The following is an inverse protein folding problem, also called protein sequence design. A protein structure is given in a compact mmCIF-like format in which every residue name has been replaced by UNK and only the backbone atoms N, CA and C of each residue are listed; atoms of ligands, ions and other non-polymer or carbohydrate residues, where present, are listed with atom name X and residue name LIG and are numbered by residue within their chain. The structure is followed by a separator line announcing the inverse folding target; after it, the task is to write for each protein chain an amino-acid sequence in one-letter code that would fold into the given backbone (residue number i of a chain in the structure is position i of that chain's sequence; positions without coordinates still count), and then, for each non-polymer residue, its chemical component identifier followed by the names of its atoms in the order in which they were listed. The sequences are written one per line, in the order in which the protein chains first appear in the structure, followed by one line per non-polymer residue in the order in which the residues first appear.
data_IF_104466307371
#
_entry.id   IF_104466307371
#
_cell.length_a   1.000
_cell.length_b   1.000
_cell.length_c   1.000
_cell.angle_alpha   90.00
_cell.angle_beta   90.00
_cell.angle_gamma   90.00
#
_symmetry.space_group_name_H-M   'P 1'
#
loop_
_entity.id
_entity.type
_entity.pdbx_description
1 polymer ?
#
# COMPACT_ATOMS: atom_id res chain seq x y z
N UNK A 1 25.32 60.70 -1.04
CA UNK A 1 24.91 59.38 -2.60
C UNK A 1 24.64 58.17 -1.49
N UNK A 2 23.13 57.87 -1.84
CA UNK A 2 22.05 56.87 -1.18
C UNK A 2 22.24 55.60 -1.80
N UNK A 3 22.63 54.66 -1.18
CA UNK A 3 22.53 53.13 -2.24
C UNK A 3 21.48 52.80 -1.19
N UNK A 4 19.97 52.41 -1.95
CA UNK A 4 19.23 51.39 -1.79
C UNK A 4 19.41 50.04 -1.36
N UNK A 5 18.94 49.69 -0.55
CA UNK A 5 19.41 48.01 -0.22
C UNK A 5 18.21 47.66 -0.57
N UNK A 6 17.91 46.62 -1.78
CA UNK A 6 16.97 45.96 -2.66
C UNK A 6 16.81 44.13 -1.85
N UNK A 7 16.09 44.55 -0.43
CA UNK A 7 15.46 42.64 -0.23
C UNK A 7 14.84 42.15 -1.41
N UNK A 8 15.79 41.17 -1.63
CA UNK A 8 15.26 40.12 -1.95
C UNK A 8 14.26 39.13 -1.49
N UNK A 9 12.88 39.20 -1.35
CA UNK A 9 11.54 38.31 -1.02
C UNK A 9 11.73 37.20 -1.50
N UNK A 10 12.27 36.26 -0.82
CA UNK A 10 12.48 34.61 -1.50
C UNK A 10 10.94 34.27 -1.27
N UNK A 11 10.68 33.78 -2.67
CA UNK A 11 9.40 33.53 -2.87
C UNK A 11 9.40 31.47 -2.66
N UNK A 12 8.70 31.23 -2.17
CA UNK A 12 8.82 29.51 -1.79
C UNK A 12 8.31 28.92 -2.75
N UNK A 13 9.13 27.58 -2.87
CA UNK A 13 8.33 27.20 -4.27
C UNK A 13 7.04 26.77 -4.09
N UNK A 14 5.74 26.75 -5.45
CA UNK A 14 4.89 26.81 -5.82
C UNK A 14 4.40 25.27 -5.64
N UNK A 15 4.00 24.57 -5.07
CA UNK A 15 3.55 23.14 -4.80
C UNK A 15 3.04 22.65 -6.25
N UNK A 16 3.83 22.25 -7.14
CA UNK A 16 3.42 21.71 -8.52
C UNK A 16 2.32 20.47 -7.97
N UNK A 17 1.26 20.86 -7.77
CA UNK A 17 -0.02 19.84 -7.87
C UNK A 17 -0.13 19.44 -8.97
N UNK A 18 0.39 17.93 -9.65
CA UNK A 18 -0.59 17.36 -11.35
C UNK A 18 -1.94 17.66 -11.41
N UNK A 19 -2.69 17.67 -12.36
CA UNK A 19 -3.87 17.58 -12.05
C UNK A 19 -4.62 16.51 -11.67
N UNK A 20 -5.42 16.91 -10.55
CA UNK A 20 -5.79 15.97 -9.45
C UNK A 20 -5.66 16.11 -8.28
N UNK A 21 -4.90 16.78 -7.66
CA UNK A 21 -4.64 17.13 -6.29
C UNK A 21 -5.76 18.32 -5.50
N UNK A 22 -6.76 17.69 -4.62
CA UNK A 22 -8.03 18.19 -4.53
C UNK A 22 -7.40 19.25 -3.64
N UNK A 23 -7.71 20.94 -4.04
CA UNK A 23 -7.62 22.19 -3.55
C UNK A 23 -8.55 22.66 -2.07
N UNK A 24 -9.52 21.60 -1.78
CA UNK A 24 -10.44 22.25 -0.73
C UNK A 24 -10.90 20.79 0.17
N UNK A 25 -11.37 20.55 1.52
CA UNK A 25 -11.93 19.52 2.09
C UNK A 25 -12.79 19.05 1.35
N UNK A 26 -13.41 19.31 0.76
CA UNK A 26 -14.61 18.37 0.20
C UNK A 26 -14.16 18.26 -1.16
N UNK A 27 -13.36 18.62 -1.78
CA UNK A 27 -12.74 17.60 -3.26
C UNK A 27 -11.73 16.91 -2.51
N UNK A 28 -11.53 16.69 -1.38
CA UNK A 28 -10.39 15.50 -0.75
C UNK A 28 -11.46 14.20 -0.34
N UNK A 29 -12.33 14.94 -0.10
CA UNK A 29 -13.70 13.88 0.50
C UNK A 29 -13.88 13.53 -1.02
N UNK A 30 -14.45 13.70 -1.82
CA UNK A 30 -15.09 13.52 -3.27
C UNK A 30 -13.90 12.42 -3.97
N UNK A 31 -12.82 12.74 -4.09
CA UNK A 31 -12.05 11.78 -4.56
C UNK A 31 -11.10 10.64 -3.55
N UNK A 32 -11.27 10.80 -2.04
CA UNK A 32 -11.20 9.89 -1.48
C UNK A 32 -12.65 9.23 -1.83
N UNK A 33 -13.76 9.11 -1.69
CA UNK A 33 -14.47 8.57 -2.34
C UNK A 33 -15.08 7.69 -3.29
N UNK A 34 -14.31 8.43 -5.02
CA UNK A 34 -14.11 7.72 -5.94
C UNK A 34 -12.84 7.09 -5.39
N UNK A 35 -12.02 7.20 -5.31
CA UNK A 35 -10.74 6.16 -4.53
C UNK A 35 -11.46 4.72 -3.69
N UNK A 36 -12.22 4.59 -2.76
CA UNK A 36 -13.09 3.60 -2.51
C UNK A 36 -13.82 3.02 -3.29
N UNK A 37 -14.54 3.65 -4.05
CA UNK A 37 -15.49 2.61 -5.37
C UNK A 37 -14.92 2.40 -6.33
N UNK A 38 -13.67 2.62 -6.97
CA UNK A 38 -12.17 2.00 -7.92
C UNK A 38 -12.27 1.23 -6.96
N UNK A 39 -11.38 1.03 -6.00
CA UNK A 39 -11.12 -0.24 -5.03
C UNK A 39 -12.53 -1.26 -4.71
N UNK A 40 -13.94 -1.26 -4.97
CA UNK A 40 -14.48 -1.89 -4.47
C UNK A 40 -15.25 -2.63 -6.33
N UNK A 41 -15.02 -1.78 -7.12
CA UNK A 41 -15.21 -1.89 -8.71
C UNK A 41 -14.15 -2.98 -8.90
N UNK A 42 -13.06 -2.50 -8.71
CA UNK A 42 -12.04 -3.57 -9.45
C UNK A 42 -12.03 -4.94 -8.45
N UNK A 43 -11.88 -4.84 -7.07
CA UNK A 43 -12.12 -5.64 -6.71
C UNK A 43 -13.29 -7.21 -6.62
N UNK A 44 -14.46 -6.48 -7.30
CA UNK A 44 -15.56 -7.21 -7.73
C UNK A 44 -15.89 -7.73 -9.16
N UNK A 45 -15.40 -6.44 -9.79
CA UNK A 45 -15.69 -7.25 -11.31
C UNK A 45 -14.34 -7.41 -11.93
N UNK A 46 -12.96 -6.64 -11.48
CA UNK A 46 -11.53 -7.20 -12.01
C UNK A 46 -11.66 -5.65 -13.24
N UNK A 47 -10.10 -5.54 -12.96
CA UNK A 47 -9.87 -4.05 -13.54
C UNK A 47 -10.41 -4.20 -15.19
N UNK A 48 -9.87 -5.30 -15.89
CA UNK A 48 -10.35 -5.29 -16.90
C UNK A 48 -12.05 -5.22 -17.38
N UNK A 49 -12.86 -5.78 -16.74
CA UNK A 49 -14.38 -5.38 -16.91
C UNK A 49 -15.15 -4.01 -16.02
N UNK A 50 -14.13 -3.37 -15.56
CA UNK A 50 -14.74 -2.62 -14.57
C UNK A 50 -14.41 -0.74 -15.78
N UNK A 51 -15.78 -0.73 -16.03
CA UNK A 51 -15.86 0.88 -16.27
C UNK A 51 -15.65 2.21 -15.80
N UNK A 52 -15.23 3.18 -15.69
CA UNK A 52 -15.28 4.34 -15.30
C UNK A 52 -16.72 4.73 -14.57
N UNK A 53 -18.03 4.25 -15.50
CA UNK A 53 -19.12 4.06 -15.51
C UNK A 53 -19.56 3.47 -13.99
N UNK A 54 -19.20 2.60 -14.06
CA UNK A 54 -19.46 1.61 -12.51
C UNK A 54 -18.90 2.29 -11.34
N UNK A 55 -17.55 2.82 -11.53
CA UNK A 55 -16.78 3.28 -10.57
C UNK A 55 -17.71 5.03 -10.22
N UNK A 56 -18.14 5.63 -10.95
CA UNK A 56 -18.64 7.04 -10.96
C UNK A 56 -20.13 6.68 -10.72
N UNK A 57 -20.81 5.23 -10.46
CA UNK A 57 -22.07 5.21 -9.98
C UNK A 57 -22.04 4.86 -8.94
N UNK A 58 -20.94 3.88 -8.45
CA UNK A 58 -21.03 3.17 -7.09
C UNK A 58 -20.08 4.62 -6.21
N UNK A 59 -19.23 5.64 -6.40
CA UNK A 59 -19.32 6.61 -6.47
C UNK A 59 -20.53 7.61 -5.50
N UNK A 60 -21.33 7.34 -6.41
CA UNK A 60 -22.39 8.68 -6.45
C UNK A 60 -22.19 9.95 -7.00
N UNK A 61 -21.55 10.22 -8.06
CA UNK A 61 -20.79 11.28 -8.85
C UNK A 61 -20.89 11.15 -10.07
N UNK A 62 -21.17 12.58 -10.86
CA UNK A 62 -21.04 12.38 -12.17
C UNK A 62 -19.87 11.89 -12.78
N UNK A 63 -19.54 11.54 -14.10
CA UNK A 63 -18.73 11.18 -14.30
C UNK A 63 -17.70 12.19 -15.35
N UNK A 64 -18.07 13.54 -15.70
CA UNK A 64 -17.24 14.57 -15.41
C UNK A 64 -16.28 14.91 -13.77
N UNK A 65 -16.75 14.53 -13.09
CA UNK A 65 -16.52 14.97 -11.85
C UNK A 65 -15.40 13.40 -11.36
N UNK A 66 -15.44 12.79 -12.08
CA UNK A 66 -14.14 11.92 -11.70
C UNK A 66 -12.75 12.13 -12.57
N UNK A 67 -13.06 13.07 -13.80
CA UNK A 67 -12.19 13.02 -14.79
C UNK A 67 -11.59 14.63 -14.61
N UNK A 68 -11.91 15.45 -13.54
CA UNK A 68 -11.51 16.83 -12.28
C UNK A 68 -10.28 15.61 -11.25
N UNK A 69 -10.06 14.46 -11.25
CA UNK A 69 -9.29 13.75 -9.97
C UNK A 69 -8.56 12.80 -10.90
N UNK A 70 -8.83 12.15 -11.84
CA UNK A 70 -8.46 10.94 -12.36
C UNK A 70 -8.26 11.01 -13.81
N UNK A 71 -7.27 11.39 -14.61
CA UNK A 71 -7.54 10.83 -16.28
C UNK A 71 -7.71 9.76 -16.72
N UNK A 72 -7.94 8.67 -16.21
CA UNK A 72 -8.22 7.86 -16.64
C UNK A 72 -8.37 6.51 -15.47
N UNK A 73 -8.47 4.71 -16.19
CA UNK A 73 -8.91 3.99 -15.41
C UNK A 73 -7.45 3.18 -14.54
N UNK A 74 -6.21 3.80 -16.12
CA UNK A 74 -5.24 3.32 -15.46
C UNK A 74 -4.55 4.57 -14.09
N UNK A 75 -4.44 5.57 -14.10
CA UNK A 75 -4.27 6.50 -13.14
C UNK A 75 -5.04 6.12 -11.86
N UNK A 76 -6.36 6.04 -11.69
CA UNK A 76 -6.67 5.59 -10.44
C UNK A 76 -6.33 4.11 -9.60
N UNK A 77 -6.13 3.24 -10.87
CA UNK A 77 -5.43 1.83 -10.34
C UNK A 77 -4.17 2.28 -9.98
N UNK A 78 -3.32 3.01 -10.12
CA UNK A 78 -2.02 3.94 -10.01
C UNK A 78 -2.19 3.84 -8.46
N UNK A 79 -2.66 5.38 -8.19
CA UNK A 79 -2.79 5.70 -7.22
C UNK A 79 -3.75 4.58 -6.21
N UNK A 80 -4.59 3.91 -6.04
CA UNK A 80 -5.26 3.11 -5.54
C UNK A 80 -4.28 1.98 -5.23
N UNK A 81 -2.93 1.55 -5.82
CA UNK A 81 -2.49 0.62 -5.47
C UNK A 81 -1.54 1.10 -4.65
N UNK A 82 -0.82 2.70 -4.65
CA UNK A 82 -0.04 3.27 -3.90
C UNK A 82 -0.62 3.54 -2.20
N UNK A 83 -1.79 3.66 -2.37
CA UNK A 83 -2.64 3.76 -0.97
C UNK A 83 -2.96 2.58 -0.09
N UNK A 84 -2.94 1.90 -0.70
CA UNK A 84 -3.53 0.48 -0.34
C UNK A 84 -1.91 -0.33 0.11
N UNK A 85 -0.68 0.09 -0.57
CA UNK A 85 0.82 0.04 0.26
C UNK A 85 0.77 0.80 1.26
N UNK A 86 0.45 1.80 1.16
CA UNK A 86 0.57 2.89 2.33
C UNK A 86 -0.07 1.89 3.34
N UNK A 87 -1.66 2.01 3.57
CA UNK A 87 -2.10 0.91 4.68
C UNK A 87 -2.01 0.33 5.00
N UNK A 88 -1.63 -0.86 4.27
CA UNK A 88 -0.90 -1.93 4.91
C UNK A 88 0.43 -1.93 5.70
N UNK A 89 1.12 -1.31 4.78
CA UNK A 89 2.26 -1.08 5.67
C UNK A 89 2.25 -0.36 7.17
N UNK A 90 1.59 0.69 6.96
CA UNK A 90 0.93 1.25 8.11
C UNK A 90 0.34 0.53 9.42
N UNK A 91 -0.60 -0.28 8.87
CA UNK A 91 -1.18 -1.51 9.71
C UNK A 91 0.10 -2.17 10.44
N UNK A 92 0.65 -2.58 9.82
CA UNK A 92 1.72 -3.47 9.79
C UNK A 92 2.90 -2.77 10.86
N UNK A 93 3.15 -1.22 10.66
CA UNK A 93 4.19 -0.98 11.63
C UNK A 93 3.67 -0.71 12.78
N UNK A 94 2.45 -0.33 12.70
CA UNK A 94 1.41 -0.45 14.41
C UNK A 94 1.39 -1.53 14.89
N UNK A 95 1.39 -2.94 14.51
CA UNK A 95 1.12 -4.20 15.20
C UNK A 95 2.51 -4.40 15.86
N UNK A 96 3.45 -4.01 15.17
CA UNK A 96 4.70 -4.43 15.57
C UNK A 96 5.33 -3.41 16.30
N UNK A 97 5.11 -2.41 16.55
CA UNK A 97 5.24 -1.15 17.16
C UNK A 97 6.15 -1.67 18.80
N UNK A 98 5.24 -1.52 19.60
CA UNK A 98 5.58 -2.36 21.24
C UNK A 98 6.30 -4.01 21.42
N UNK A 99 6.91 -4.67 20.21
CA UNK A 99 8.15 -5.70 20.00
C UNK A 99 8.74 -5.21 20.88
N UNK A 100 9.23 -6.73 21.64
CA UNK A 100 11.04 -7.17 22.47
C UNK A 100 11.84 -7.30 21.51
N UNK A 101 11.98 -8.09 20.36
CA UNK A 101 12.54 -8.41 19.98
C UNK A 101 12.02 -8.80 17.79
N UNK A 102 13.10 -9.08 16.90
CA UNK A 102 13.03 -9.21 15.54
C UNK A 102 12.24 -10.52 15.70
N UNK A 103 11.96 -11.57 16.31
CA UNK A 103 11.32 -12.75 15.97
C UNK A 103 9.73 -12.64 16.32
N UNK A 104 9.14 -12.01 17.65
CA UNK A 104 8.48 -11.48 17.94
C UNK A 104 7.46 -10.10 17.05
N UNK A 105 8.59 -9.36 16.43
CA UNK A 105 7.71 -8.80 15.51
C UNK A 105 7.58 -9.49 14.15
N UNK A 106 8.74 -10.24 13.78
CA UNK A 106 8.16 -11.19 12.50
C UNK A 106 6.77 -12.30 12.76
N UNK A 107 6.32 -12.66 14.13
CA UNK A 107 5.30 -13.65 14.49
C UNK A 107 3.71 -12.27 14.29
N UNK A 108 3.99 -11.22 15.14
CA UNK A 108 2.90 -10.07 15.04
C UNK A 108 2.81 -9.57 13.53
N UNK A 109 3.78 -9.57 12.80
CA UNK A 109 3.57 -9.05 11.69
C UNK A 109 2.56 -10.09 10.63
N UNK A 110 3.49 -11.10 10.44
CA UNK A 110 2.85 -12.35 9.77
C UNK A 110 1.15 -12.39 10.43
N UNK A 111 1.00 -12.85 11.62
CA UNK A 111 -0.44 -12.37 11.78
C UNK A 111 -1.32 -11.40 11.58
N UNK A 112 -0.58 -10.52 11.65
CA UNK A 112 -1.37 -8.82 11.09
C UNK A 112 -1.33 -8.99 9.70
N UNK A 113 -0.24 -9.45 8.96
CA UNK A 113 -0.41 -8.90 7.64
C UNK A 113 -1.84 -10.15 7.03
N UNK A 114 -2.03 -11.85 7.76
CA UNK A 114 -2.61 -12.64 7.16
C UNK A 114 -4.27 -11.78 8.00
N UNK A 115 -4.61 -11.42 8.52
CA UNK A 115 -5.51 -11.15 9.02
C UNK A 115 -5.92 -9.56 8.23
N UNK A 116 -5.38 -8.85 7.76
CA UNK A 116 -5.76 -7.88 6.68
C UNK A 116 -6.06 -8.13 5.47
N UNK A 117 -5.37 -9.36 4.90
CA UNK A 117 -5.77 -9.81 3.73
C UNK A 117 -7.03 -10.55 3.60
N UNK A 118 -7.55 -11.18 4.92
CA UNK A 118 -8.69 -11.64 5.13
C UNK A 118 -9.97 -10.44 4.85
N UNK A 119 -9.95 -9.70 5.85
CA UNK A 119 -10.97 -8.47 6.11
C UNK A 119 -10.77 -7.61 4.73
N UNK A 120 -9.57 -7.75 3.70
CA UNK A 120 -9.67 -7.04 2.77
C UNK A 120 -9.22 -7.45 1.30
N UNK A 121 -10.11 -9.08 0.75
CA UNK A 121 -9.47 -9.81 0.25
C UNK A 121 -9.57 -8.53 -1.19
N UNK A 122 -10.26 -7.61 -1.56
CA UNK A 122 -10.24 -7.25 -2.68
C UNK A 122 -9.05 -6.33 -2.79
N UNK A 123 -7.85 -6.36 -2.01
CA UNK A 123 -6.73 -5.44 -2.44
C UNK A 123 -5.53 -6.60 -3.47
N UNK A 124 -5.64 -7.73 -2.16
CA UNK A 124 -5.18 -8.91 -2.99
C UNK A 124 -5.15 -8.89 -4.70
N UNK A 125 -7.10 -8.82 -4.80
CA UNK A 125 -7.17 -8.82 -6.45
C UNK A 125 -6.52 -7.64 -7.09
N UNK A 126 -6.75 -6.71 -7.04
CA UNK A 126 -6.21 -5.23 -7.27
C UNK A 126 -4.77 -5.28 -7.67
N UNK A 127 -4.34 -5.77 -6.67
CA UNK A 127 -2.44 -5.93 -6.84
C UNK A 127 -1.98 -6.71 -7.80
N UNK A 128 -2.74 -8.20 -7.72
CA UNK A 128 -2.50 -9.16 -8.62
C UNK A 128 -2.60 -8.62 -10.04
N UNK A 129 -3.91 -7.80 -10.16
CA UNK A 129 -4.50 -7.47 -11.32
C UNK A 129 -3.36 -6.01 -11.94
N UNK A 130 -2.60 -5.72 -11.16
CA UNK A 130 -2.04 -4.41 -11.31
C UNK A 130 -0.49 -4.93 -12.14
N UNK A 131 -0.22 -6.18 -11.68
CA UNK A 131 1.11 -6.77 -12.56
C UNK A 131 0.71 -6.94 -14.24
N UNK A 132 -0.44 -7.27 -14.28
CA UNK A 132 -0.90 -7.32 -16.14
C UNK A 132 -1.00 -5.83 -16.70
N UNK A 133 -1.12 -4.78 -15.83
CA UNK A 133 -1.65 -3.57 -16.32
C UNK A 133 -0.46 -2.36 -16.34
N UNK A 134 0.19 -2.45 -15.09
CA UNK A 134 1.18 -1.44 -14.98
C UNK A 134 2.47 -2.47 -14.05
N UNK A 135 3.02 -2.75 -14.64
CA UNK A 135 4.68 -3.55 -13.65
C UNK A 135 5.41 -2.57 -13.20
N UNK A 136 5.30 -1.77 -13.21
CA UNK A 136 5.89 -0.75 -12.78
C UNK A 136 5.42 -0.50 -11.49
N UNK A 137 4.16 -0.17 -11.11
CA UNK A 137 3.10 0.36 -9.99
C UNK A 137 3.07 -1.25 -9.37
N UNK A 138 3.44 -2.16 -9.86
CA UNK A 138 3.61 -3.58 -8.86
C UNK A 138 4.73 -3.75 -8.29
N UNK A 139 6.03 -3.57 -9.24
CA UNK A 139 7.26 -3.49 -8.79
C UNK A 139 7.57 -2.24 -7.74
N UNK A 140 6.88 -1.53 -7.79
CA UNK A 140 7.03 -0.32 -6.63
C UNK A 140 6.18 -0.26 -5.49
N UNK A 141 5.27 -1.34 -5.49
CA UNK A 141 4.76 -1.76 -4.25
C UNK A 141 5.45 -2.95 -3.42
N UNK A 142 6.20 -3.76 -3.98
CA UNK A 142 6.82 -4.45 -3.29
C UNK A 142 7.86 -3.92 -3.29
N UNK A 143 8.88 -2.82 -3.55
CA UNK A 143 10.07 -2.54 -3.41
C UNK A 143 10.01 -1.04 -2.63
N UNK A 144 8.83 -0.28 -2.19
CA UNK A 144 8.38 0.32 -0.83
C UNK A 144 8.31 -0.37 0.60
N UNK A 145 7.73 -1.81 0.11
CA UNK A 145 7.89 -2.94 1.16
C UNK A 145 9.17 -3.42 1.61
N UNK A 146 10.45 -3.54 1.24
CA UNK A 146 11.17 -4.40 0.70
C UNK A 146 12.31 -3.36 1.79
N UNK A 147 12.60 -1.75 1.28
CA UNK A 147 13.10 -0.66 1.74
C UNK A 147 13.36 -0.44 3.28
N UNK A 148 11.63 -0.62 3.74
CA UNK A 148 11.68 -0.78 5.04
C UNK A 148 11.75 -1.65 6.06
N UNK A 149 11.51 -3.05 5.67
CA UNK A 149 12.31 -4.02 5.90
C UNK A 149 13.64 -4.62 6.24
N UNK A 150 14.45 -3.75 5.16
CA UNK A 150 16.15 -4.15 5.07
C UNK A 150 16.49 -3.13 5.74
N UNK A 151 15.79 -2.46 6.61
CA UNK A 151 15.95 -1.51 7.43
C UNK A 151 15.98 -1.72 8.74
N UNK A 152 14.72 -2.45 9.06
CA UNK A 152 14.40 -3.30 10.76
C UNK A 152 15.47 -4.32 10.46
N UNK A 153 15.47 -5.34 9.52
CA UNK A 153 16.40 -6.65 9.90
C UNK A 153 18.10 -6.45 9.70
N UNK A 154 18.55 -5.30 9.28
CA UNK A 154 19.57 -4.31 9.82
C UNK A 154 19.54 -3.96 11.16
N UNK A 155 18.81 -3.50 11.62
CA UNK A 155 18.99 -3.11 13.06
C UNK A 155 18.52 -4.09 13.48
N UNK A 156 18.09 -5.05 13.89
CA UNK A 156 17.97 -6.45 14.40
C UNK A 156 19.63 -7.08 14.22
N UNK A 157 20.22 -7.23 13.75
CA UNK A 157 21.41 -7.50 12.88
C UNK A 157 22.35 -6.85 13.68
N UNK A 158 22.65 -5.75 13.86
CA UNK A 158 23.50 -4.85 14.64
C UNK A 158 23.04 -5.24 16.24
N UNK A 159 21.82 -5.24 16.95
CA UNK A 159 21.59 -5.72 18.12
C UNK A 159 21.97 -6.77 18.51
N UNK A 160 22.46 -7.69 17.83
CA UNK A 160 22.91 -9.63 17.54
C UNK A 160 21.46 -10.02 17.42
N UNK A 161 19.69 -9.86 17.51
CA UNK A 161 18.78 -10.85 17.59
C UNK A 161 18.84 -11.73 16.54
N UNK A 162 19.27 -11.53 15.32
CA UNK A 162 19.62 -12.17 14.21
C UNK A 162 20.91 -11.79 13.56
N UNK A 163 21.29 -13.19 12.76
CA UNK A 163 22.66 -13.10 12.76
C UNK A 163 22.79 -12.50 11.35
N UNK A 164 24.26 -12.46 11.41
CA UNK A 164 24.25 -11.61 9.99
C UNK A 164 24.39 -12.32 8.39
N UNK A 165 23.62 -11.41 7.38
CA UNK A 165 23.80 -12.05 6.31
C UNK A 165 23.01 -10.79 5.50
N UNK A 166 22.52 -11.66 3.95
CA UNK A 166 21.93 -10.80 3.02
C UNK A 166 20.34 -10.44 3.54
N UNK A 167 20.55 -9.45 4.45
CA UNK A 167 18.91 -8.72 3.95
C UNK A 167 17.84 -8.86 3.34
N UNK A 168 18.74 -8.14 2.11
CA UNK A 168 17.86 -8.10 1.13
C UNK A 168 17.25 -9.38 0.84
N UNK A 169 17.57 -10.53 0.67
CA UNK A 169 17.43 -12.09 0.00
C UNK A 169 16.66 -12.28 1.33
N UNK A 170 16.73 -11.91 2.52
CA UNK A 170 15.59 -12.63 3.42
C UNK A 170 14.42 -11.59 3.39
N UNK A 171 14.45 -10.27 3.34
CA UNK A 171 13.14 -9.37 2.94
C UNK A 171 12.40 -10.21 1.96
N UNK A 172 13.09 -10.82 0.83
CA UNK A 172 12.52 -11.05 -0.62
C UNK A 172 11.53 -12.28 -0.41
N UNK A 173 12.61 -12.81 0.59
CA UNK A 173 11.91 -14.70 1.18
C UNK A 173 10.29 -14.58 2.01
N UNK A 174 10.46 -13.47 2.83
CA UNK A 174 10.04 -13.57 3.96
C UNK A 174 8.73 -12.81 3.34
N UNK A 175 8.47 -12.04 2.76
CA UNK A 175 7.21 -11.32 1.69
C UNK A 175 6.89 -12.32 0.77
N UNK A 176 7.59 -13.27 0.37
CA UNK A 176 6.75 -14.26 -0.75
C UNK A 176 6.26 -14.96 0.20
N UNK A 177 7.32 -15.45 1.30
CA UNK A 177 6.18 -16.98 2.64
C UNK A 177 4.94 -16.33 2.34
N UNK A 178 5.10 -15.29 3.40
CA UNK A 178 3.84 -14.11 3.78
C UNK A 178 2.39 -13.98 2.64
N UNK A 179 3.04 -13.87 1.33
CA UNK A 179 2.14 -13.34 0.01
C UNK A 179 1.66 -14.92 0.28
N UNK A 180 1.94 -15.90 -0.14
CA UNK A 180 1.58 -17.32 -0.27
C UNK A 180 1.05 -17.73 0.74
N UNK A 181 1.12 -17.79 1.61
CA UNK A 181 0.21 -17.85 3.14
C UNK A 181 -0.53 -17.30 3.39
N UNK A 182 -0.58 -16.02 3.22
CA UNK A 182 -2.11 -15.07 2.56
C UNK A 182 -2.58 -15.76 1.71
N UNK A 183 -2.02 -16.29 0.08
CA UNK A 183 -3.14 -16.73 -0.34
C UNK A 183 -3.82 -17.89 -0.28
N UNK A 184 -3.37 -18.60 0.29
CA UNK A 184 -3.74 -20.12 0.53
C UNK A 184 -4.73 -19.92 1.44
N UNK A 185 -4.54 -19.46 3.19
CA UNK A 185 -4.82 -19.24 4.12
C UNK A 185 -6.24 -18.19 4.20
N UNK A 186 -5.70 -17.14 4.04
CA UNK A 186 -6.82 -15.96 4.27
C UNK A 186 -7.76 -15.97 2.86
N UNK A 187 -7.50 -16.46 1.76
CA UNK A 187 -7.84 -16.31 0.97
C UNK A 187 -8.88 -17.23 0.17
N UNK A 188 -8.03 -18.54 -0.43
CA UNK A 188 -8.72 -19.47 -0.58
C UNK A 188 -9.06 -20.21 0.38
N UNK A 189 -8.66 -20.92 1.20
CA UNK A 189 -9.42 -21.72 2.20
C UNK A 189 -8.92 -21.08 3.78
N UNK A 190 -9.69 -21.46 4.53
CA UNK A 190 -10.02 -20.78 6.09
C UNK A 190 -9.72 -21.48 7.03
N UNK A 191 -9.42 -23.00 6.58
CA UNK A 191 -9.32 -24.27 7.26
C UNK A 191 -8.26 -24.19 8.70
N UNK A 192 -7.10 -23.23 8.54
CA UNK A 192 -6.20 -23.37 9.66
C UNK A 192 -6.59 -22.14 9.89
N UNK A 193 -6.07 -21.71 11.66
CA UNK A 193 -6.18 -20.35 12.60
C UNK A 193 -4.67 -20.10 11.72
N UNK A 194 -4.74 -18.65 11.84
CA UNK A 194 -3.10 -17.72 11.88
C UNK A 194 -2.21 -17.94 12.88
N UNK A 195 -2.83 -18.20 13.94
CA UNK A 195 -1.79 -18.90 14.99
C UNK A 195 -1.45 -19.73 14.75
N UNK A 196 -2.24 -21.00 14.33
CA UNK A 196 -1.51 -22.01 13.82
C UNK A 196 -0.93 -21.91 13.01
N UNK A 197 -0.62 -21.19 11.69
CA UNK A 197 0.55 -20.88 10.70
C UNK A 197 1.77 -20.37 11.76
N UNK A 198 1.34 -19.18 12.57
CA UNK A 198 2.25 -18.35 13.39
C UNK A 198 3.25 -19.39 13.73
N UNK A 199 2.83 -20.27 14.68
CA UNK A 199 3.31 -21.43 15.62
C UNK A 199 4.39 -22.41 14.87
N UNK A 200 3.40 -22.43 13.76
CA UNK A 200 4.15 -23.81 12.69
C UNK A 200 5.79 -23.32 12.36
N UNK A 201 5.84 -21.72 12.16
CA UNK A 201 6.73 -20.98 11.54
C UNK A 201 7.55 -20.82 12.18
N UNK A 202 7.61 -20.61 13.54
CA UNK A 202 8.33 -20.00 14.73
C UNK A 202 9.17 -21.34 15.39
N UNK A 203 8.84 -22.13 15.13
CA UNK A 203 9.85 -23.73 15.51
C UNK A 203 10.54 -23.93 14.41
#
# INVERSE_FOLDING_TARGET
MTTASQTNAAQAPAASGGPGAPKTARGARTRARILKAAEHTFGTLGYHRAGISDITRAAGVAQGTFYTYFAGKEEILRELVRDMGHQVRAHLAAEILDTDNRLEAEERGLRAFLQYLYENPSLYRVLQEAQFVDEAIYRDYYEAFGKGYVRMLANATRKGEIRPGNNEVRVWALMGMSNFLGLRYALWEQDVSFDEIVETLSD
#
